data_IF_570848880879
#
_entry.id   IF_570848880879
#
_cell.length_a   1.000
_cell.length_b   1.000
_cell.length_c   1.000
_cell.angle_alpha   90.00
_cell.angle_beta   90.00
_cell.angle_gamma   90.00
#
_symmetry.space_group_name_H-M   'P 1'
#
loop_
_entity.id
_entity.type
_entity.pdbx_description
1 polymer ?
#
# COMPACT_ATOMS: atom_id res chain seq x y z
N UNK A 1 12.70 4.96 -11.36
CA UNK A 1 12.94 4.60 -10.06
C UNK A 1 11.81 5.13 -9.15
N UNK A 2 11.99 6.00 -8.44
CA UNK A 2 11.07 6.74 -7.09
C UNK A 2 9.72 6.21 -7.17
N UNK A 3 9.65 6.74 -8.13
CA UNK A 3 7.61 6.70 -8.67
C UNK A 3 6.81 5.15 -8.72
N UNK A 4 8.21 4.13 -9.20
CA UNK A 4 7.91 3.03 -8.51
C UNK A 4 7.76 2.64 -6.96
N UNK A 5 8.71 2.81 -6.84
CA UNK A 5 8.57 2.68 -5.18
C UNK A 5 7.34 3.41 -4.63
N UNK A 6 7.36 4.57 -4.94
CA UNK A 6 5.86 5.02 -4.38
C UNK A 6 4.84 4.27 -4.75
N UNK A 7 4.67 4.21 -5.78
CA UNK A 7 3.15 2.97 -6.29
C UNK A 7 3.04 1.83 -5.66
N UNK A 8 4.63 1.16 -5.60
CA UNK A 8 4.45 0.22 -4.74
C UNK A 8 4.10 0.08 -3.52
N UNK A 9 4.66 1.48 -2.51
CA UNK A 9 4.28 1.46 -1.24
C UNK A 9 2.59 1.40 -0.96
N UNK A 10 2.15 1.79 -1.91
CA UNK A 10 0.73 2.42 -1.70
C UNK A 10 -0.12 1.35 -2.25
N UNK A 11 0.40 0.85 -3.07
CA UNK A 11 -0.67 -0.17 -3.95
C UNK A 11 -0.21 -1.47 -3.42
N UNK A 12 0.44 -2.00 -2.31
CA UNK A 12 0.77 -3.14 -1.14
C UNK A 12 -0.18 -2.96 0.29
N UNK A 13 -0.60 -1.66 -0.02
CA UNK A 13 -2.03 -1.79 1.35
C UNK A 13 -2.95 -2.47 0.89
N UNK A 14 -3.24 -2.96 2.39
CA UNK A 14 -4.37 -3.91 2.35
C UNK A 14 -6.08 -3.37 1.87
N UNK A 15 -6.25 -3.92 1.00
CA UNK A 15 -7.55 -3.55 -0.16
C UNK A 15 -9.02 -3.58 0.56
N UNK A 16 -8.68 -4.53 1.99
CA UNK A 16 -10.29 -4.40 2.60
C UNK A 16 -10.28 -3.50 3.38
N UNK A 17 -9.63 -2.31 3.37
CA UNK A 17 -9.54 -1.16 4.64
C UNK A 17 -10.18 0.07 3.22
N UNK A 18 -11.77 0.37 3.82
CA UNK A 18 -12.27 1.67 2.97
C UNK A 18 -11.19 2.68 2.61
N UNK A 19 -10.08 3.17 3.70
CA UNK A 19 -9.18 4.34 3.69
C UNK A 19 -8.42 3.85 2.80
N UNK A 20 -8.02 2.46 2.03
CA UNK A 20 -6.52 2.59 1.17
C UNK A 20 -7.79 2.23 -0.26
N UNK A 21 -7.07 3.22 -0.38
CA UNK A 21 -7.42 3.67 -2.78
C UNK A 21 -6.58 3.55 -3.06
N UNK A 22 -6.25 2.55 -4.32
CA UNK A 22 -5.10 2.38 -5.17
C UNK A 22 -4.28 3.52 -6.25
N UNK A 23 -4.68 3.80 -6.37
CA UNK A 23 -4.70 5.49 -7.14
C UNK A 23 -4.37 6.38 -6.54
N UNK A 24 -4.85 7.02 -5.28
CA UNK A 24 -4.63 7.86 -4.76
C UNK A 24 -4.09 7.12 -2.93
N UNK A 25 -3.76 8.26 -1.83
CA UNK A 25 -3.59 8.33 -0.86
C UNK A 25 -4.45 9.15 -0.32
N UNK A 26 -5.29 8.44 0.61
CA UNK A 26 -6.65 9.29 1.46
C UNK A 26 -5.42 10.14 2.76
N UNK A 27 -6.61 10.91 3.20
CA UNK A 27 -5.88 11.14 4.94
C UNK A 27 -5.32 10.29 5.82
N UNK A 28 -5.17 8.75 6.19
CA UNK A 28 -5.27 7.59 6.81
C UNK A 28 -4.91 6.74 6.24
N UNK A 29 -3.57 5.98 6.79
CA UNK A 29 -3.62 4.48 6.31
C UNK A 29 -3.60 3.55 7.42
N UNK A 30 -4.07 2.59 7.19
CA UNK A 30 -4.78 1.07 8.26
C UNK A 30 -3.41 0.04 8.44
N UNK A 31 -2.42 0.16 8.89
CA UNK A 31 -1.41 -0.71 8.86
C UNK A 31 -1.99 -2.33 9.49
N UNK A 32 -2.62 -3.44 9.46
CA UNK A 32 -3.05 -4.79 9.90
C UNK A 32 -2.10 -5.11 10.28
N UNK A 33 -1.92 -6.00 11.54
CA UNK A 33 -0.67 -6.47 12.38
C UNK A 33 0.38 -5.92 12.24
N UNK A 34 0.69 -4.20 12.61
CA UNK A 34 2.10 -3.94 12.21
C UNK A 34 2.33 -4.39 13.68
N UNK A 35 1.62 -4.79 15.04
CA UNK A 35 2.42 -5.43 15.91
C UNK A 35 1.49 -6.91 16.53
N UNK A 36 2.56 -7.71 16.71
CA UNK A 36 2.45 -9.30 17.36
C UNK A 36 1.00 -9.08 18.07
N UNK A 37 0.48 -10.04 19.02
CA UNK A 37 -0.69 -10.58 19.81
C UNK A 37 0.60 -9.69 21.15
N UNK A 38 1.71 -10.24 21.20
CA UNK A 38 2.43 -9.84 22.42
C UNK A 38 3.39 -8.56 22.46
N UNK A 39 2.95 -7.89 21.53
CA UNK A 39 2.70 -6.56 21.51
C UNK A 39 4.16 -6.10 20.86
N UNK A 40 5.44 -6.99 20.73
CA UNK A 40 6.65 -6.67 19.44
C UNK A 40 6.07 -6.32 18.14
N UNK A 41 6.89 -5.97 17.27
CA UNK A 41 7.17 -5.49 16.26
C UNK A 41 7.09 -6.91 15.60
N UNK A 42 5.74 -6.90 14.69
CA UNK A 42 5.75 -8.22 13.49
C UNK A 42 6.42 -8.63 12.47
N UNK A 43 7.64 -9.09 12.61
CA UNK A 43 8.42 -9.34 11.18
C UNK A 43 8.13 -10.33 10.63
N UNK A 44 6.47 -10.85 10.87
CA UNK A 44 6.30 -11.89 9.49
C UNK A 44 5.38 -11.47 8.68
N UNK A 45 5.27 -9.98 8.41
CA UNK A 45 4.24 -9.02 7.80
C UNK A 45 5.78 -7.76 7.06
N UNK A 46 5.57 -7.59 5.84
CA UNK A 46 6.00 -6.72 5.28
C UNK A 46 5.40 -5.20 5.61
N UNK A 47 4.91 -4.61 6.31
CA UNK A 47 3.99 -3.73 6.80
C UNK A 47 5.26 -2.77 7.50
N UNK A 48 6.27 -3.36 8.05
CA UNK A 48 7.10 -2.32 8.85
C UNK A 48 7.75 -1.68 7.77
N UNK A 49 8.28 -2.36 6.28
CA UNK A 49 8.90 -2.14 4.81
C UNK A 49 7.69 -0.77 4.97
N UNK A 50 6.88 -0.89 4.25
CA UNK A 50 6.12 -0.02 4.08
C UNK A 50 5.76 1.15 4.53
N UNK A 51 5.62 1.09 6.09
CA UNK A 51 5.79 2.54 7.30
C UNK A 51 7.23 3.15 6.88
N UNK A 52 8.20 2.37 6.84
CA UNK A 52 9.77 3.00 6.01
C UNK A 52 9.44 3.52 4.84
N UNK A 53 9.00 2.92 3.57
CA UNK A 53 8.84 3.64 2.24
C UNK A 53 7.93 4.79 2.72
N UNK A 54 6.48 5.18 3.40
CA UNK A 54 6.15 6.08 3.30
C UNK A 54 6.45 7.37 4.03
N UNK A 55 7.63 6.92 4.84
CA UNK A 55 8.31 7.99 5.90
C UNK A 55 9.07 8.77 5.06
N UNK A 56 10.13 7.91 3.95
CA UNK A 56 11.11 8.14 3.13
C UNK A 56 10.31 8.97 2.60
N UNK A 57 9.42 8.52 1.69
CA UNK A 57 8.63 9.55 0.81
C UNK A 57 8.28 10.84 0.84
N UNK A 58 7.47 11.21 2.16
CA UNK A 58 6.79 12.46 3.23
C UNK A 58 8.52 12.98 3.22
N UNK A 59 9.51 12.60 3.44
CA UNK A 59 10.67 13.34 4.19
C UNK A 59 11.20 14.05 2.68
N UNK A 60 11.14 13.20 1.54
CA UNK A 60 11.19 13.52 0.34
C UNK A 60 11.08 14.46 -0.22
N UNK A 61 9.69 14.50 0.02
CA UNK A 61 8.68 15.55 -0.90
C UNK A 61 8.87 17.08 0.10
N UNK A 62 9.16 17.09 1.46
CA UNK A 62 8.97 18.30 2.18
C UNK A 62 10.45 18.70 1.96
N UNK A 63 11.61 17.84 0.86
CA UNK A 63 12.81 18.92 1.00
C UNK A 63 13.76 18.07 2.08
N UNK A 64 13.33 17.53 2.58
CA UNK A 64 14.16 16.57 3.72
C UNK A 64 14.73 15.76 3.37
N UNK A 65 16.28 15.35 4.22
CA UNK A 65 17.00 14.07 4.07
C UNK A 65 16.31 12.99 5.32
N UNK A 66 15.28 12.03 4.45
CA UNK A 66 14.83 10.53 4.96
C UNK A 66 15.76 9.90 6.39
N UNK A 67 15.04 9.70 7.21
CA UNK A 67 15.84 9.41 8.61
C UNK A 67 15.16 8.20 8.79
N UNK A 68 15.61 7.03 7.79
CA UNK A 68 15.03 5.57 7.95
C UNK A 68 14.89 5.07 9.55
N UNK A 69 13.48 4.64 9.44
CA UNK A 69 13.17 4.30 11.02
C UNK A 69 12.92 5.15 11.87
N UNK A 70 13.34 6.52 11.48
CA UNK A 70 12.83 7.71 12.65
C UNK A 70 10.99 7.30 13.28
N UNK A 71 9.82 6.76 12.45
CA UNK A 71 8.79 6.62 12.93
C UNK A 71 8.86 5.20 13.93
N UNK A 72 9.78 4.48 13.33
CA UNK A 72 10.42 3.46 13.97
C UNK A 72 10.64 3.62 15.31
N UNK A 73 11.50 4.20 16.00
CA UNK A 73 12.18 4.66 16.85
C UNK A 73 11.33 5.65 17.73
N UNK A 74 10.53 6.19 17.16
CA UNK A 74 9.74 7.25 18.16
C UNK A 74 8.41 6.30 18.75
N UNK A 75 8.10 5.81 17.95
CA UNK A 75 7.21 4.26 18.47
C UNK A 75 7.65 3.41 19.45
N UNK A 76 8.60 3.28 19.19
CA UNK A 76 9.43 2.36 20.78
C UNK A 76 9.94 3.07 21.63
N UNK A 77 10.67 4.49 21.57
CA UNK A 77 10.77 5.16 22.76
C UNK A 77 9.51 5.52 23.44
N UNK A 78 7.82 5.43 22.82
CA UNK A 78 6.90 5.97 23.42
C UNK A 78 6.22 4.82 23.70
N UNK A 79 6.42 3.67 23.43
CA UNK A 79 5.93 2.34 23.63
C UNK A 79 6.62 1.67 24.88
N UNK A 80 5.94 1.13 26.01
CA UNK A 80 6.42 0.06 26.90
C UNK A 80 6.54 -1.46 26.44
N UNK A 81 6.84 -2.14 27.42
CA UNK A 81 6.46 -3.52 27.11
C UNK A 81 5.09 -4.30 27.63
N UNK A 82 4.82 -5.24 26.06
CA UNK A 82 4.10 -6.09 25.96
C UNK A 82 2.74 -5.41 24.93
N UNK A 83 1.57 -6.17 25.09
CA UNK A 83 0.62 -5.80 23.81
C UNK A 83 -0.42 -4.61 24.69
N UNK A 84 -0.66 -3.39 23.98
CA UNK A 84 -1.11 -2.26 24.50
C UNK A 84 -1.30 -1.62 23.36
N UNK A 85 -2.54 -0.17 23.66
CA UNK A 85 -2.67 1.04 22.97
C UNK A 85 -1.62 1.95 23.19
N UNK A 86 -0.86 2.54 22.52
CA UNK A 86 0.30 3.70 22.20
C UNK A 86 -0.30 5.25 21.31
N UNK A 87 0.22 6.53 21.33
CA UNK A 87 -0.19 7.12 20.43
C UNK A 87 1.22 7.74 20.20
N UNK A 88 1.98 8.07 18.92
CA UNK A 88 3.12 8.76 18.96
C UNK A 88 3.02 9.67 17.67
N UNK A 89 3.15 10.75 17.86
CA UNK A 89 3.65 11.77 17.11
C UNK A 89 4.74 12.15 16.32
N UNK A 90 4.99 12.29 15.00
CA UNK A 90 6.36 12.91 14.13
C UNK A 90 5.80 13.85 12.93
N UNK A 91 6.65 14.22 12.89
CA UNK A 91 6.70 15.59 11.85
C UNK A 91 5.33 15.48 10.54
N UNK A 92 5.27 14.02 10.23
CA UNK A 92 4.99 13.38 9.29
C UNK A 92 3.34 13.39 9.49
N UNK A 93 3.23 12.31 10.70
CA UNK A 93 2.33 11.43 11.13
C UNK A 93 2.05 11.44 12.83
N UNK A 94 0.57 11.30 12.55
CA UNK A 94 0.53 10.65 13.74
C UNK A 94 -0.15 9.22 14.02
N UNK A 95 0.53 8.32 15.21
CA UNK A 95 0.33 7.07 14.27
C UNK A 95 -0.44 6.25 15.92
N UNK A 96 -1.58 5.91 15.38
CA UNK A 96 -2.12 4.89 17.17
C UNK A 96 -1.97 3.59 16.72
N UNK A 97 -1.73 2.73 17.88
CA UNK A 97 -1.46 1.42 17.56
C UNK A 97 -2.19 0.86 18.98
N UNK A 98 -3.49 -0.09 18.10
CA UNK A 98 -4.33 -0.82 19.36
C UNK A 98 -3.65 -1.90 19.58
N UNK A 99 -4.36 -2.54 20.89
CA UNK A 99 -3.72 -3.46 21.50
C UNK A 99 -3.82 -5.18 20.58
N UNK A 100 -4.49 -5.10 19.90
CA UNK A 100 -4.83 -6.03 18.68
C UNK A 100 -3.55 -5.96 17.58
N UNK A 101 -2.41 -5.13 17.72
CA UNK A 101 -1.70 -4.76 16.61
C UNK A 101 -1.86 -4.09 15.55
N UNK A 102 -3.27 -3.52 15.44
CA UNK A 102 -3.47 -2.82 14.44
C UNK A 102 -2.89 -1.10 14.55
N UNK A 103 -2.79 -0.55 13.29
CA UNK A 103 -1.93 0.32 13.69
C UNK A 103 -2.96 1.56 13.02
N UNK A 104 -3.56 2.43 12.87
CA UNK A 104 -3.56 3.74 12.24
C UNK A 104 -2.60 4.85 11.63
N UNK A 105 -2.79 5.14 10.93
CA UNK A 105 -1.45 5.81 10.44
C UNK A 105 -1.98 6.97 10.48
N UNK A 106 -2.09 8.23 10.43
CA UNK A 106 -2.63 9.73 9.96
C UNK A 106 -1.86 10.33 9.33
N UNK A 107 -1.96 11.20 8.36
CA UNK A 107 -0.96 12.45 7.49
C UNK A 107 -0.95 13.59 8.01
N UNK A 108 -0.26 14.24 9.03
CA UNK A 108 -0.47 15.51 9.05
C UNK A 108 0.02 16.79 7.95
N UNK A 109 0.58 16.77 7.15
CA UNK A 109 0.73 17.09 6.38
C UNK A 109 0.34 17.13 4.94
N UNK A 110 -0.87 17.91 5.03
CA UNK A 110 -1.85 17.66 3.87
C UNK A 110 -1.47 17.90 2.24
N UNK A 111 -0.55 19.35 2.29
CA UNK A 111 0.18 19.31 1.36
C UNK A 111 0.94 18.47 0.74
N UNK A 112 1.85 17.84 1.68
CA UNK A 112 3.02 16.91 1.09
C UNK A 112 1.98 15.83 0.28
N UNK A 113 0.75 15.23 1.21
CA UNK A 113 -0.17 14.23 0.48
C UNK A 113 -0.92 14.72 -0.97
N UNK A 114 -1.06 15.60 -1.30
CA UNK A 114 -1.37 16.43 -2.26
C UNK A 114 -0.66 16.21 -3.51
N UNK A 115 0.91 16.84 -3.16
CA UNK A 115 2.12 16.27 -3.75
C UNK A 115 2.16 15.29 -4.00
N UNK A 116 2.03 14.47 -2.95
CA UNK A 116 2.38 12.86 -3.66
C UNK A 116 0.76 12.07 -4.66
N UNK A 117 -0.18 12.42 -4.45
CA UNK A 117 -1.48 12.30 -5.65
C UNK A 117 -1.33 12.74 -6.64
N UNK A 118 -0.69 14.13 -6.65
CA UNK A 118 -0.19 14.88 -8.15
C UNK A 118 0.95 13.66 -8.99
N UNK A 119 1.68 13.54 -8.11
CA UNK A 119 3.15 12.58 -9.10
C UNK A 119 2.18 11.01 -8.79
N UNK A 120 1.92 10.56 -8.14
CA UNK A 120 0.85 9.49 -8.58
C UNK A 120 0.10 9.06 -9.55
N UNK A 121 -0.90 10.50 -9.71
CA UNK A 121 -1.97 10.58 -10.90
C UNK A 121 -0.80 10.84 -12.34
N UNK A 122 -0.05 11.63 -12.18
CA UNK A 122 1.01 11.06 -13.33
C UNK A 122 1.36 10.45 -13.53
N UNK A 123 1.81 9.36 -12.97
CA UNK A 123 2.24 7.86 -13.10
C UNK A 123 1.45 7.06 -13.46
N UNK A 124 0.22 6.85 -12.85
CA UNK A 124 -0.39 6.20 -13.56
C UNK A 124 -1.56 7.41 -14.75
N UNK A 125 -1.53 8.04 -14.63
CA UNK A 125 -2.10 8.36 -16.41
C UNK A 125 -0.84 8.63 -17.35
N UNK A 126 0.30 8.32 -17.03
CA UNK A 126 1.40 7.82 -18.08
C UNK A 126 1.60 6.53 -18.25
N UNK A 127 1.32 5.62 -17.03
CA UNK A 127 1.20 3.81 -17.66
C UNK A 127 -0.14 3.54 -18.10
N UNK A 128 -1.95 4.16 -17.77
CA UNK A 128 -2.95 4.25 -18.51
C UNK A 128 -2.82 5.06 -19.88
N UNK A 129 -1.99 5.76 -20.29
CA UNK A 129 -1.77 5.91 -21.46
C UNK A 129 -0.58 4.93 -22.26
N UNK A 130 -0.14 4.38 -21.53
CA UNK A 130 0.89 3.02 -22.22
C UNK A 130 0.23 1.95 -21.95
N UNK A 131 -1.08 1.70 -21.31
CA UNK A 131 -1.43 0.65 -21.45
C UNK A 131 -3.12 0.34 -22.03
N UNK A 132 -3.67 1.65 -22.11
CA UNK A 132 -4.64 1.42 -22.63
C UNK A 132 -4.98 1.98 -24.20
N UNK A 133 -5.64 1.11 -25.11
CA UNK A 133 -5.54 1.14 -26.72
C UNK A 133 -6.11 2.75 -27.07
N UNK A 134 -5.75 3.71 -27.79
CA UNK A 134 -5.65 5.13 -28.08
C UNK A 134 -7.45 5.52 -27.90
N UNK A 135 -8.09 4.70 -28.00
CA UNK A 135 -9.89 5.11 -28.13
C UNK A 135 -10.77 4.71 -26.77
N UNK A 136 -9.40 4.82 -25.76
CA UNK A 136 -10.93 4.48 -24.31
C UNK A 136 -10.80 6.04 -23.96
N UNK A 137 -12.13 6.41 -23.33
CA UNK A 137 -12.84 7.26 -22.97
C UNK A 137 -12.79 7.48 -21.73
N UNK A 138 -12.67 8.81 -20.89
CA UNK A 138 -12.28 8.88 -19.49
C UNK A 138 -13.24 8.23 -18.82
N UNK A 139 -14.26 7.43 -19.32
CA UNK A 139 -15.60 7.54 -18.50
C UNK A 139 -15.11 5.94 -17.57
N UNK A 140 -14.52 5.27 -17.66
CA UNK A 140 -13.75 3.88 -17.09
C UNK A 140 -13.78 4.56 -15.16
N UNK A 141 -13.18 5.47 -15.23
CA UNK A 141 -13.03 5.81 -13.74
C UNK A 141 -14.79 6.24 -12.67
N UNK A 142 -15.41 6.40 -13.57
CA UNK A 142 -16.80 7.57 -12.55
C UNK A 142 -17.77 6.46 -12.30
N UNK A 143 -17.78 5.13 -12.46
CA UNK A 143 -18.78 4.26 -11.77
C UNK A 143 -18.15 3.76 -10.78
N UNK A 144 -18.07 4.39 -9.24
CA UNK A 144 -18.34 3.64 -7.70
C UNK A 144 -19.71 3.19 -8.28
N UNK A 145 -19.92 1.45 -8.00
CA UNK A 145 -21.16 0.64 -7.58
C UNK A 145 -20.47 -0.63 -6.87
N UNK A 146 -21.19 -0.54 -5.38
CA UNK A 146 -21.25 -1.56 -4.65
C UNK A 146 -21.34 -3.18 -5.08
N UNK A 147 -21.80 -2.62 -6.05
CA UNK A 147 -22.69 -4.11 -6.73
C UNK A 147 -21.85 -4.86 -7.65
N UNK A 148 -21.60 -5.69 -7.25
CA UNK A 148 -20.34 -7.23 -7.74
C UNK A 148 -20.60 -7.13 -9.36
N UNK A 149 -19.18 -6.76 -10.50
CA UNK A 149 -19.38 -6.28 -11.83
C UNK A 149 -20.61 -7.59 -12.48
N UNK A 150 -21.55 -6.88 -13.38
CA UNK A 150 -23.36 -7.68 -13.32
C UNK A 150 -22.16 -8.73 -14.46
N UNK A 151 -21.34 -8.43 -14.77
CA UNK A 151 -20.79 -9.46 -15.97
C UNK A 151 -19.59 -9.60 -15.03
N UNK A 152 -19.08 -10.68 -14.20
CA UNK A 152 -17.88 -11.53 -13.46
C UNK A 152 -17.03 -11.32 -15.23
N UNK A 153 -16.17 -10.12 -15.48
CA UNK A 153 -15.55 -10.34 -16.35
C UNK A 153 -14.25 -11.77 -16.70
N UNK A 154 -14.94 -12.97 -17.22
CA UNK A 154 -13.82 -14.09 -17.00
C UNK A 154 -12.89 -13.98 -18.37
N UNK A 155 -11.79 -13.76 -18.06
CA UNK A 155 -10.70 -13.74 -18.77
C UNK A 155 -9.54 -14.69 -19.33
N UNK A 156 -10.77 -15.93 -20.04
CA UNK A 156 -9.69 -17.15 -20.36
C UNK A 156 -9.14 -16.50 -19.99
N UNK A 157 -7.61 -17.30 -19.93
CA UNK A 157 -6.09 -17.34 -20.41
C UNK A 157 -6.41 -17.48 -21.56
N UNK A 158 -5.29 -17.04 -22.52
CA UNK A 158 -5.33 -17.20 -24.01
C UNK A 158 -4.55 -18.56 -24.41
N UNK A 159 -5.08 -19.31 -24.82
CA UNK A 159 -5.22 -20.81 -25.60
C UNK A 159 -2.73 -21.34 -24.89
N UNK A 160 -2.33 -20.40 -25.68
CA UNK A 160 -0.95 -19.67 -25.97
C UNK A 160 -0.33 -19.87 -24.68
N UNK A 161 -0.49 -19.01 -23.76
CA UNK A 161 -0.61 -18.75 -22.37
C UNK A 161 -0.87 -20.27 -21.07
N UNK A 162 -1.83 -20.66 -21.62
CA UNK A 162 -1.89 -21.89 -20.77
C UNK A 162 -1.43 -22.93 -21.27
N UNK A 163 -0.69 -23.26 -22.36
CA UNK A 163 0.20 -23.92 -22.59
C UNK A 163 1.89 -23.87 -22.46
N UNK A 164 1.55 -22.31 -22.39
CA UNK A 164 3.32 -22.90 -21.50
C UNK A 164 3.01 -22.71 -20.03
N UNK A 165 2.13 -22.81 -19.75
CA UNK A 165 2.17 -22.87 -17.82
C UNK A 165 2.30 -24.22 -17.69
N UNK A 166 1.14 -25.04 -18.85
CA UNK A 166 0.99 -26.23 -19.01
C UNK A 166 2.63 -27.26 -19.31
N UNK A 167 3.40 -26.91 -19.56
CA UNK A 167 4.83 -27.06 -20.14
C UNK A 167 6.01 -26.93 -19.20
N UNK A 168 5.31 -25.60 -18.62
CA UNK A 168 6.12 -25.23 -17.32
C UNK A 168 6.14 -26.11 -15.67
N UNK A 169 4.90 -26.96 -16.12
CA UNK A 169 4.30 -27.91 -14.70
C UNK A 169 4.90 -29.18 -15.13
N UNK A 170 6.25 -29.14 -14.32
CA UNK A 170 6.99 -30.62 -14.37
C UNK A 170 6.10 -31.00 -13.29
N UNK A 171 5.32 -31.63 -13.38
CA UNK A 171 4.87 -32.74 -12.89
C UNK A 171 5.48 -34.16 -12.36
N UNK A 172 6.63 -34.43 -11.08
CA UNK A 172 7.21 -35.66 -11.15
C UNK A 172 5.87 -36.88 -11.17
N UNK A 173 5.67 -37.33 -12.13
CA UNK A 173 4.79 -38.53 -12.05
C UNK A 173 5.10 -39.36 -10.58
N UNK A 174 3.80 -39.40 -9.80
CA UNK A 174 3.90 -39.82 -8.67
C UNK A 174 3.56 -38.90 -7.26
N UNK A 175 3.31 -37.83 -7.50
CA UNK A 175 2.51 -36.58 -6.75
C UNK A 175 0.56 -36.77 -6.21
N UNK A 176 0.45 -37.26 -5.47
CA UNK A 176 -0.85 -37.26 -4.90
C UNK A 176 -0.97 -35.84 -4.00
#
# INVERSE_FOLDING_TARGET
IFLRGLARAFSSLDRRFKSHDGFKVGSRIILDRLMSDMGTWNHRSDVEGALIDIERIFAMFDGEQPSPGGLRRAIEANRGWGARQSETETRYFKVRIFKNGNAHLWMQRPELVRKVNLKLAAYYGDALADAAPADCGPDIFKTRSNVPAKDLAFYPTPAAVAELALKELYCRSGMR
#
